data_IF_883897335729
#
_entry.id   IF_883897335729
#
_cell.length_a   1.000
_cell.length_b   1.000
_cell.length_c   1.000
_cell.angle_alpha   90.00
_cell.angle_beta   90.00
_cell.angle_gamma   90.00
#
_symmetry.space_group_name_H-M   'P 1'
#
loop_
_entity.id
_entity.type
_entity.pdbx_description
1 polymer ?
#
# COMPACT_ATOMS: atom_id res chain seq x y z
N UNK A 1 3.92 1.48 -5.56
CA UNK A 1 4.39 0.58 -6.61
C UNK A 1 3.26 -0.22 -7.24
N UNK A 2 3.38 -0.63 -8.59
CA UNK A 2 1.81 -1.37 -8.47
C UNK A 2 1.77 -2.82 -8.45
N UNK A 3 1.32 -3.24 -7.60
CA UNK A 3 1.21 -4.74 -6.98
C UNK A 3 0.85 -5.85 -8.10
N UNK A 4 0.01 -5.48 -8.80
CA UNK A 4 -0.95 -6.37 -9.78
C UNK A 4 -0.91 -6.02 -11.16
N UNK A 5 -1.11 -6.54 -12.23
CA UNK A 5 -0.93 -6.69 -13.50
C UNK A 5 -2.53 -6.44 -14.18
N UNK A 6 -3.07 -4.93 -14.27
CA UNK A 6 -4.40 -4.59 -14.86
C UNK A 6 -4.37 -4.72 -16.41
N UNK A 7 -5.40 -5.30 -17.09
CA UNK A 7 -5.71 -5.53 -18.44
C UNK A 7 -6.83 -4.54 -18.68
N UNK A 8 -7.16 -3.61 -19.06
CA UNK A 8 -7.64 -2.28 -19.02
C UNK A 8 -9.17 -3.26 -20.46
N UNK A 9 -10.60 -3.24 -19.77
CA UNK A 9 -11.53 -3.92 -20.87
C UNK A 9 -12.43 -2.62 -21.36
N UNK A 10 -11.83 -1.42 -20.81
CA UNK A 10 -12.73 -0.33 -21.55
C UNK A 10 -11.62 0.92 -21.66
N UNK A 11 -12.00 1.51 -22.60
CA UNK A 11 -10.94 2.69 -23.35
C UNK A 11 -10.57 3.65 -22.74
N UNK A 12 -11.10 3.34 -21.13
CA UNK A 12 -10.90 4.90 -20.07
C UNK A 12 -9.92 4.31 -19.13
N UNK A 13 -9.83 2.70 -19.31
CA UNK A 13 -8.57 2.50 -18.34
C UNK A 13 -7.53 2.26 -18.94
N UNK A 14 -6.73 2.35 -17.76
CA UNK A 14 -4.86 2.13 -18.45
C UNK A 14 -4.23 0.90 -17.53
N UNK A 15 -4.17 0.48 -18.97
CA UNK A 15 -3.43 -0.98 -18.56
C UNK A 15 -1.93 -0.68 -17.68
N UNK A 16 -2.02 -1.20 -16.57
CA UNK A 16 -0.49 -0.92 -15.61
C UNK A 16 0.43 -2.90 -15.22
N UNK A 17 1.44 -2.74 -15.22
CA UNK A 17 2.00 -3.94 -15.01
C UNK A 17 2.60 -3.80 -13.69
N UNK A 18 2.59 -4.68 -12.97
CA UNK A 18 3.23 -5.12 -11.83
C UNK A 18 4.69 -4.60 -12.02
N UNK A 19 4.76 -4.37 -10.90
CA UNK A 19 6.26 -3.30 -10.68
C UNK A 19 6.62 -2.23 -11.79
N UNK A 20 5.54 -1.93 -12.37
CA UNK A 20 5.60 -0.76 -13.56
C UNK A 20 5.88 0.70 -12.19
N UNK A 21 5.97 1.38 -12.28
CA UNK A 21 5.95 3.23 -12.12
C UNK A 21 4.52 3.93 -13.18
N UNK A 22 3.89 4.17 -12.24
CA UNK A 22 2.74 5.08 -12.54
C UNK A 22 2.14 6.05 -11.76
N UNK A 23 1.59 7.19 -12.26
CA UNK A 23 1.34 8.70 -11.05
C UNK A 23 0.15 8.68 -11.09
N UNK A 24 -0.21 8.61 -9.63
CA UNK A 24 -2.00 8.72 -9.46
C UNK A 24 -2.35 10.29 -9.65
N UNK A 25 -3.13 10.79 -10.58
CA UNK A 25 -3.76 11.79 -10.69
C UNK A 25 -4.37 12.71 -10.00
N UNK A 26 -5.35 11.31 -9.57
CA UNK A 26 -6.47 11.72 -9.40
C UNK A 26 -7.30 10.74 -8.23
N UNK A 27 -7.05 10.27 -7.01
CA UNK A 27 -8.04 9.44 -6.26
C UNK A 27 -9.67 9.79 -6.50
N UNK A 28 -9.93 8.75 -6.15
CA UNK A 28 -11.98 8.43 -5.97
C UNK A 28 -12.27 8.00 -4.78
N UNK A 29 -13.24 8.55 -4.04
CA UNK A 29 -13.62 7.94 -3.12
C UNK A 29 -14.42 6.24 -3.16
N UNK A 30 -14.73 6.08 -4.47
CA UNK A 30 -15.49 4.55 -4.82
C UNK A 30 -14.29 3.41 -5.13
N UNK A 31 -12.78 4.27 -5.18
CA UNK A 31 -12.49 2.75 -4.81
C UNK A 31 -11.56 3.09 -6.19
N UNK A 32 -11.27 3.99 -6.93
CA UNK A 32 -10.51 4.57 -8.35
C UNK A 32 -9.51 5.36 -8.17
N UNK A 33 -8.65 5.47 -8.88
CA UNK A 33 -7.77 5.96 -9.15
C UNK A 33 -7.00 6.44 -10.29
N UNK A 34 -7.78 7.42 -10.96
CA UNK A 34 -6.57 7.79 -12.43
C UNK A 34 -5.15 8.00 -12.30
N UNK A 35 -4.67 7.26 -13.24
CA UNK A 35 -3.23 7.13 -13.12
C UNK A 35 -2.67 7.79 -14.26
N UNK A 36 -1.18 7.89 -14.84
CA UNK A 36 -0.85 8.39 -16.18
C UNK A 36 0.67 7.49 -15.80
N UNK A 37 0.76 6.75 -17.19
CA UNK A 37 1.74 6.27 -17.52
C UNK A 37 2.69 6.96 -17.74
N UNK A 38 4.18 6.48 -18.02
CA UNK A 38 5.48 7.48 -18.31
C UNK A 38 5.45 7.35 -20.41
N UNK A 39 4.17 7.01 -20.72
CA UNK A 39 4.02 7.32 -22.22
C UNK A 39 2.86 8.64 -22.13
N UNK A 40 2.40 9.50 -21.32
CA UNK A 40 1.21 10.28 -20.71
C UNK A 40 0.08 10.04 -21.51
N UNK A 41 -0.73 8.49 -21.22
CA UNK A 41 -1.59 8.05 -21.40
C UNK A 41 -2.28 8.00 -20.04
N UNK A 42 -3.59 8.52 -19.46
CA UNK A 42 -4.29 8.69 -18.40
C UNK A 42 -5.18 7.53 -18.60
N UNK A 43 -5.61 6.78 -17.44
CA UNK A 43 -6.75 6.31 -17.30
C UNK A 43 -6.93 5.91 -15.69
N UNK A 44 -8.19 5.09 -15.89
CA UNK A 44 -8.90 4.68 -14.37
C UNK A 44 -7.94 3.10 -14.28
N UNK A 45 -7.70 3.02 -12.57
CA UNK A 45 -7.33 2.04 -12.07
C UNK A 45 -7.37 1.37 -10.86
N UNK A 46 -7.91 0.60 -10.55
CA UNK A 46 -8.07 0.17 -9.08
C UNK A 46 -7.40 0.58 -7.97
N UNK A 47 -7.59 1.23 -6.97
CA UNK A 47 -6.50 1.40 -6.18
C UNK A 47 -6.14 0.08 -5.22
N UNK A 48 -7.09 -1.03 -5.05
CA UNK A 48 -6.31 -2.37 -4.99
C UNK A 48 -4.60 -2.82 -5.88
N UNK A 49 -4.90 -2.25 -6.79
CA UNK A 49 -3.73 -2.45 -7.74
C UNK A 49 -2.80 -1.74 -7.08
N UNK A 50 -2.82 -1.08 -6.32
CA UNK A 50 -2.03 0.24 -6.44
C UNK A 50 -1.12 -0.38 -4.70
N UNK A 51 0.23 -0.40 -4.82
CA UNK A 51 1.16 -0.31 -3.68
C UNK A 51 0.70 1.05 -3.15
N UNK A 52 -0.05 1.45 -2.10
CA UNK A 52 0.36 2.24 -1.42
C UNK A 52 1.28 2.16 -0.45
N UNK A 53 2.98 1.92 -0.59
CA UNK A 53 3.90 1.76 0.21
C UNK A 53 3.37 2.76 1.75
N UNK A 54 3.00 1.92 2.76
CA UNK A 54 2.98 3.47 4.20
C UNK A 54 4.19 3.18 4.19
N UNK A 55 4.54 4.88 3.94
CA UNK A 55 5.65 5.35 4.15
C UNK A 55 5.89 5.17 5.79
N UNK A 56 5.60 5.20 6.51
CA UNK A 56 5.00 4.42 8.20
C UNK A 56 4.82 3.23 8.83
N UNK A 57 5.38 2.26 8.53
CA UNK A 57 5.71 1.53 9.43
C UNK A 57 7.27 1.13 9.70
N UNK A 58 7.92 1.53 10.62
CA UNK A 58 9.29 1.36 10.91
C UNK A 58 8.72 -0.27 11.39
N UNK A 59 9.33 -1.12 10.92
CA UNK A 59 9.79 -2.66 11.29
C UNK A 59 9.56 -2.94 12.87
N UNK A 60 9.84 -2.06 13.35
CA UNK A 60 10.51 -1.79 15.04
C UNK A 60 9.09 -1.38 15.86
N UNK A 61 8.16 -2.63 16.36
CA UNK A 61 7.39 -1.84 17.38
C UNK A 61 6.95 -3.02 18.35
N UNK A 62 6.86 -4.83 18.20
CA UNK A 62 6.55 -5.62 18.84
C UNK A 62 7.72 -6.45 18.99
N UNK A 63 8.95 -6.68 18.26
CA UNK A 63 9.79 -7.56 18.87
C UNK A 63 11.15 -7.64 19.67
N UNK A 64 11.38 -6.44 20.12
CA UNK A 64 12.22 -6.31 21.20
C UNK A 64 11.67 -5.49 22.32
N UNK A 65 10.44 -5.55 23.14
CA UNK A 65 10.54 -5.42 24.47
C UNK A 65 10.41 -7.16 25.23
N UNK A 66 11.22 -7.78 24.64
CA UNK A 66 11.46 -8.80 25.51
C UNK A 66 12.48 -8.22 26.65
N UNK A 67 12.46 -8.71 27.95
CA UNK A 67 13.69 -8.53 29.01
C UNK A 67 13.36 -6.80 29.75
N UNK A 68 12.09 -6.45 30.45
CA UNK A 68 12.57 -6.10 31.88
C UNK A 68 11.36 -7.05 32.83
N UNK A 69 12.18 -8.42 32.96
CA UNK A 69 13.18 -8.46 34.11
C UNK A 69 11.87 -8.12 35.27
N UNK A 70 11.23 -9.04 35.71
CA UNK A 70 11.15 -9.73 37.65
C UNK A 70 10.74 -8.88 38.38
N UNK A 71 9.73 -8.89 38.56
CA UNK A 71 8.98 -8.86 40.74
C UNK A 71 7.85 -9.31 40.45
N UNK A 72 7.95 -10.72 40.77
CA UNK A 72 6.74 -11.11 41.81
C UNK A 72 7.25 -11.92 42.96
N UNK A 73 7.72 -11.97 43.84
CA UNK A 73 6.76 -12.82 44.88
C UNK A 73 6.02 -12.53 45.63
N UNK A 74 4.94 -13.07 45.67
CA UNK A 74 4.58 -13.49 47.63
C UNK A 74 4.43 -12.65 48.57
N UNK A 75 3.18 -11.79 48.19
CA UNK A 75 3.23 -10.61 49.74
C UNK A 75 1.96 -11.60 50.61
N UNK A 76 1.95 -12.83 51.23
CA UNK A 76 1.10 -13.27 52.47
C UNK A 76 1.76 -12.31 53.97
N UNK A 77 1.27 -11.25 54.04
CA UNK A 77 0.80 -11.37 55.93
C UNK A 77 -0.51 -11.05 55.80
#
# INVERSE_FOLDING_TARGET
MVKCTFVPTLPDELSITTGERILVLEQYDDGWDLCANVRGERGMVPRDCLEHAPIDQPDIAWRNVGRTSSLNPDGRY
#
